data_IF_283591729782
#
_entry.id   IF_283591729782
#
_cell.length_a   1.000
_cell.length_b   1.000
_cell.length_c   1.000
_cell.angle_alpha   90.00
_cell.angle_beta   90.00
_cell.angle_gamma   90.00
#
_symmetry.space_group_name_H-M   'P 1'
#
loop_
_entity.id
_entity.type
_entity.pdbx_description
1 polymer ?
#
# COMPACT_ATOMS: atom_id res chain seq x y z
N UNK A 1 2.48 -2.31 -16.75
CA UNK A 1 2.98 -3.29 -16.28
C UNK A 1 2.03 -3.95 -15.96
N UNK A 2 2.70 -5.88 -15.65
CA UNK A 2 1.97 -6.46 -14.75
C UNK A 2 2.13 -6.12 -13.39
N UNK A 3 1.05 -6.63 -12.62
CA UNK A 3 1.13 -6.70 -11.24
C UNK A 3 2.58 -7.53 -10.09
N UNK A 4 2.80 -6.93 -9.43
CA UNK A 4 4.57 -7.38 -9.54
C UNK A 4 4.13 -8.75 -8.78
N UNK A 5 5.18 -9.66 -8.36
CA UNK A 5 5.35 -11.04 -7.68
C UNK A 5 4.65 -10.91 -6.37
N UNK A 6 5.19 -10.07 -5.34
CA UNK A 6 4.73 -9.99 -4.43
C UNK A 6 3.62 -9.41 -4.03
N UNK A 7 3.26 -8.35 -4.73
CA UNK A 7 1.93 -7.77 -4.88
C UNK A 7 0.50 -9.40 -5.20
N UNK A 8 1.21 -9.61 -6.05
CA UNK A 8 0.06 -10.88 -6.39
C UNK A 8 0.37 -11.91 -5.35
N UNK A 9 1.26 -12.34 -4.54
CA UNK A 9 1.48 -13.06 -3.58
C UNK A 9 0.78 -12.93 -1.96
N UNK A 10 0.72 -11.39 -1.88
CA UNK A 10 0.13 -10.34 -0.81
C UNK A 10 -1.42 -10.92 -0.99
N UNK A 11 -1.88 -10.45 -2.60
CA UNK A 11 -3.15 -10.43 -2.86
C UNK A 11 -3.89 -11.83 -2.70
N UNK A 12 -3.32 -13.06 -3.07
CA UNK A 12 -4.07 -14.10 -2.80
C UNK A 12 -3.85 -14.43 -1.60
N UNK A 13 -2.64 -14.55 -0.61
CA UNK A 13 -2.74 -14.75 0.66
C UNK A 13 -3.78 -14.03 1.69
N UNK A 14 -4.53 -12.58 1.43
CA UNK A 14 -5.30 -11.91 1.78
C UNK A 14 -6.70 -12.84 1.38
N UNK A 15 -7.04 -13.12 -0.03
CA UNK A 15 -8.15 -13.73 -0.72
C UNK A 15 -8.43 -15.35 0.51
N UNK A 16 -7.19 -16.05 0.39
CA UNK A 16 -7.23 -17.81 1.08
C UNK A 16 -7.49 -17.38 2.92
N UNK A 17 -6.79 -15.92 3.11
CA UNK A 17 -6.80 -16.22 4.73
C UNK A 17 -8.51 -15.70 4.86
N UNK A 18 -9.13 -14.70 4.22
CA UNK A 18 -10.76 -14.58 4.10
C UNK A 18 -11.73 -16.05 3.57
N UNK A 19 -11.30 -17.08 3.43
CA UNK A 19 -11.66 -18.33 3.20
C UNK A 19 -12.44 -18.56 1.72
N UNK A 20 -11.73 -17.99 0.96
CA UNK A 20 -11.84 -18.48 -0.57
C UNK A 20 -11.47 -19.58 -0.95
N UNK A 21 -12.33 -20.03 -1.75
CA UNK A 21 -12.41 -21.38 -2.24
C UNK A 21 -10.89 -22.15 -3.86
N UNK A 22 -10.80 -20.67 -4.23
CA UNK A 22 -10.09 -20.35 -5.39
C UNK A 22 -9.89 -19.22 -5.85
N UNK A 23 -8.60 -19.10 -6.97
CA UNK A 23 -7.69 -17.68 -6.76
C UNK A 23 -8.34 -17.90 -8.20
N UNK A 24 -8.70 -16.69 -8.94
CA UNK A 24 -9.51 -16.42 -10.16
C UNK A 24 -8.27 -15.42 -10.77
N UNK A 25 -7.65 -15.73 -11.83
CA UNK A 25 -6.91 -14.84 -12.30
C UNK A 25 -7.65 -14.16 -13.73
N UNK A 26 -7.49 -12.51 -13.94
CA UNK A 26 -7.98 -12.49 -15.49
C UNK A 26 -6.50 -11.29 -15.72
N UNK A 27 -6.48 -11.26 -17.26
CA UNK A 27 -5.11 -10.89 -17.98
C UNK A 27 -3.80 -11.58 -17.49
N UNK A 28 -4.17 -13.04 -16.68
CA UNK A 28 -2.97 -13.11 -16.86
C UNK A 28 -1.81 -14.28 -17.63
N UNK A 29 -0.86 -13.36 -18.17
CA UNK A 29 -0.52 -14.31 -19.69
C UNK A 29 0.85 -15.17 -19.26
N UNK A 30 0.92 -16.12 -19.36
CA UNK A 30 2.21 -16.31 -18.79
C UNK A 30 3.76 -15.99 -18.81
N UNK A 31 3.64 -15.12 -20.46
CA UNK A 31 4.83 -14.30 -21.21
C UNK A 31 5.00 -13.42 -20.62
N UNK A 32 3.95 -12.46 -19.60
CA UNK A 32 4.28 -11.41 -19.61
C UNK A 32 5.05 -10.62 -18.51
N UNK A 33 5.77 -11.70 -17.82
CA UNK A 33 7.01 -11.73 -16.90
C UNK A 33 7.13 -13.26 -16.71
N UNK A 34 8.56 -13.76 -15.98
CA UNK A 34 9.39 -14.80 -15.59
C UNK A 34 8.44 -15.39 -14.42
N UNK A 35 8.35 -14.35 -13.36
CA UNK A 35 7.64 -14.72 -12.74
C UNK A 35 6.17 -15.65 -12.16
N UNK A 36 5.38 -15.63 -13.57
CA UNK A 36 4.02 -15.47 -13.60
C UNK A 36 3.79 -17.47 -13.86
N UNK A 37 4.81 -17.94 -14.12
CA UNK A 37 4.45 -19.49 -14.68
C UNK A 37 5.03 -20.24 -12.90
N UNK A 38 6.05 -19.28 -12.61
CA UNK A 38 6.21 -20.24 -11.12
C UNK A 38 5.13 -19.78 -10.34
N UNK A 39 4.43 -18.67 -9.93
CA UNK A 39 3.52 -18.11 -9.63
C UNK A 39 2.29 -19.05 -9.49
N UNK A 40 1.64 -19.56 -10.65
CA UNK A 40 0.71 -20.29 -10.74
C UNK A 40 0.61 -21.71 -10.03
N UNK A 41 2.11 -22.31 -10.20
CA UNK A 41 1.96 -23.13 -9.10
C UNK A 41 1.74 -22.63 -7.07
N UNK A 42 1.98 -21.41 -6.93
CA UNK A 42 2.01 -21.21 -5.63
C UNK A 42 1.21 -20.45 -5.18
N UNK A 43 0.07 -19.96 -6.11
CA UNK A 43 -0.89 -18.94 -5.54
C UNK A 43 -1.99 -19.97 -5.35
N UNK A 44 -1.90 -21.05 -5.83
CA UNK A 44 -3.12 -22.02 -5.73
C UNK A 44 -3.29 -22.74 -4.32
N UNK A 45 -2.38 -22.35 -2.85
CA UNK A 45 -2.61 -22.40 -1.88
C UNK A 45 -2.05 -21.61 -0.64
N UNK A 46 -2.45 -21.85 0.31
CA UNK A 46 -2.10 -20.86 1.45
C UNK A 46 -0.58 -20.90 1.96
N UNK A 47 -0.44 -22.43 2.29
CA UNK A 47 1.15 -22.93 2.71
C UNK A 47 1.93 -22.21 1.81
N UNK A 48 2.27 -22.59 0.23
CA UNK A 48 2.72 -22.35 -0.58
C UNK A 48 3.69 -20.92 -0.51
N UNK A 49 2.66 -19.48 -0.28
CA UNK A 49 2.36 -18.39 0.04
C UNK A 49 3.01 -18.06 1.50
N UNK A 50 3.14 -19.18 2.50
CA UNK A 50 3.95 -18.94 3.90
C UNK A 50 4.98 -18.21 3.51
N UNK A 51 5.50 -17.32 4.96
CA UNK A 51 6.90 -16.50 4.70
C UNK A 51 7.61 -16.17 3.44
N UNK A 52 6.95 -15.96 2.13
CA UNK A 52 7.03 -15.68 1.05
C UNK A 52 6.99 -13.74 0.89
N UNK A 53 7.23 -13.11 0.38
CA UNK A 53 8.14 -11.89 0.70
C UNK A 53 6.33 -11.13 -0.17
N UNK A 54 5.54 -10.58 0.64
CA UNK A 54 4.48 -9.79 0.02
C UNK A 54 4.39 -8.26 -0.12
N UNK A 55 3.73 -7.63 -1.18
CA UNK A 55 3.27 -6.57 -1.05
C UNK A 55 1.68 -6.29 -0.88
N UNK A 56 1.25 -5.59 0.14
CA UNK A 56 -0.16 -5.62 0.18
C UNK A 56 -0.55 -3.51 -0.25
N UNK A 57 -0.75 -3.60 -0.63
CA UNK A 57 -1.33 -2.29 -1.67
C UNK A 57 -3.27 -1.44 -1.05
N UNK A 58 -2.95 -0.41 -0.93
CA UNK A 58 -4.38 -0.01 -0.96
C UNK A 58 -4.68 0.37 -2.57
N UNK A 59 -6.58 0.16 -2.92
CA UNK A 59 -6.77 0.16 -3.97
C UNK A 59 -6.88 1.43 -4.42
N UNK A 60 -6.07 1.66 -5.64
CA UNK A 60 -6.58 3.09 -6.39
C UNK A 60 -7.39 2.96 -7.16
N UNK A 61 -8.27 3.65 -7.77
CA UNK A 61 -8.47 3.72 -9.49
C UNK A 61 -8.02 4.69 -10.49
N UNK A 62 -8.37 4.30 -11.76
CA UNK A 62 -7.54 4.94 -12.77
C UNK A 62 -7.59 6.57 -12.28
N UNK A 63 -6.37 7.37 -12.91
CA UNK A 63 -6.06 8.60 -12.78
C UNK A 63 -5.64 9.14 -13.78
N UNK A 64 -5.90 9.27 -15.35
CA UNK A 64 -7.47 9.80 -15.23
C UNK A 64 -8.85 9.16 -14.83
N UNK A 65 -9.85 9.08 -14.54
CA UNK A 65 -10.37 8.04 -14.08
C UNK A 65 -11.38 7.31 -15.69
N UNK A 66 -11.40 6.00 -15.86
CA UNK A 66 -12.04 5.18 -16.81
C UNK A 66 -13.48 5.67 -16.94
N UNK A 67 -14.09 6.04 -17.77
CA UNK A 67 -15.46 6.84 -17.87
C UNK A 67 -16.51 5.29 -18.33
N UNK A 68 -15.32 4.36 -19.07
CA UNK A 68 -16.38 3.05 -19.28
C UNK A 68 -17.19 1.89 -18.57
N UNK A 69 -16.38 2.18 -17.36
CA UNK A 69 -16.28 1.13 -16.51
C UNK A 69 -16.45 2.33 -15.28
N UNK A 70 -17.54 2.95 -14.43
CA UNK A 70 -17.37 3.63 -13.91
C UNK A 70 -17.79 3.16 -12.17
N UNK A 71 -18.00 1.95 -11.94
CA UNK A 71 -18.33 1.59 -10.82
C UNK A 71 -17.53 0.40 -10.56
N UNK A 72 -16.13 0.26 -11.33
CA UNK A 72 -15.10 -0.74 -10.60
C UNK A 72 -14.56 -0.55 -9.50
N UNK A 73 -14.42 1.11 -9.44
CA UNK A 73 -13.42 1.88 -8.27
C UNK A 73 -14.06 2.65 -7.58
N UNK A 74 -15.44 2.34 -7.17
CA UNK A 74 -16.52 3.52 -6.27
C UNK A 74 -15.75 3.33 -5.12
N UNK A 75 -15.04 1.88 -4.59
CA UNK A 75 -14.60 2.14 -3.18
C UNK A 75 -13.24 2.08 -3.37
N UNK A 76 -12.61 2.64 -4.32
CA UNK A 76 -11.33 2.50 -4.14
C UNK A 76 -10.57 3.99 -3.46
N UNK A 77 -9.76 3.53 -2.15
CA UNK A 77 -9.58 5.61 -1.31
C UNK A 77 -8.69 6.18 -1.80
N UNK A 78 -7.96 5.84 -3.17
CA UNK A 78 -6.98 6.24 -3.64
C UNK A 78 -7.54 6.44 -5.75
N UNK A 79 -6.65 7.23 -6.17
CA UNK A 79 -6.23 8.96 -5.80
C UNK A 79 -6.85 9.13 -4.51
N UNK A 80 -6.15 10.23 -3.70
CA UNK A 80 -7.01 11.13 -2.83
C UNK A 80 -6.16 12.24 -2.45
N UNK A 81 -6.80 13.78 -2.39
CA UNK A 81 -6.38 14.75 -2.56
C UNK A 81 -6.48 15.04 -0.95
N UNK A 82 -5.51 15.88 -0.60
CA UNK A 82 -5.42 16.65 0.97
C UNK A 82 -6.25 18.04 1.00
N UNK A 83 -7.89 17.87 1.66
CA UNK A 83 -8.20 19.10 1.66
C UNK A 83 -8.13 19.71 2.97
N UNK A 84 -9.24 20.53 3.17
CA UNK A 84 -9.38 21.31 4.52
C UNK A 84 -7.94 21.69 5.40
N UNK A 85 -7.13 22.71 5.08
CA UNK A 85 -6.00 23.38 5.46
C UNK A 85 -7.01 24.23 6.94
N UNK A 86 -6.54 23.99 7.83
CA UNK A 86 -7.17 24.88 9.26
C UNK A 86 -5.92 24.98 10.18
N UNK A 87 -5.40 26.39 10.36
CA UNK A 87 -4.38 26.77 11.63
C UNK A 87 -3.52 25.78 10.81
N UNK A 88 -2.90 25.87 9.68
CA UNK A 88 -1.53 25.36 9.20
C UNK A 88 -1.59 23.77 9.26
N UNK A 89 -2.57 23.24 9.07
CA UNK A 89 -2.94 21.71 8.66
C UNK A 89 -3.60 21.00 8.12
N UNK A 90 -3.49 20.23 7.27
CA UNK A 90 -4.64 19.48 6.63
C UNK A 90 -5.72 18.79 7.57
N UNK A 91 -7.16 18.34 7.46
CA UNK A 91 -7.73 17.12 7.70
C UNK A 91 -6.47 15.51 7.80
N UNK A 92 -6.87 14.95 8.72
CA UNK A 92 -6.28 13.80 8.53
C UNK A 92 -6.88 13.00 7.60
N UNK A 93 -6.31 12.17 6.94
CA UNK A 93 -6.98 11.24 5.48
C UNK A 93 -6.42 9.75 5.92
N UNK A 94 -7.55 8.69 5.90
CA UNK A 94 -7.33 7.84 6.65
C UNK A 94 -7.22 6.76 5.44
N UNK A 95 -6.18 5.75 4.68
CA UNK A 95 -6.18 5.02 3.94
C UNK A 95 -6.73 3.49 4.21
N UNK A 96 -7.47 2.60 3.83
CA UNK A 96 -7.17 1.48 4.69
C UNK A 96 -6.23 0.59 3.59
N UNK A 97 -5.62 -0.31 4.55
CA UNK A 97 -4.87 -1.73 3.86
C UNK A 97 -5.32 -2.75 4.40
N UNK A 98 -5.68 -3.98 3.73
CA UNK A 98 -6.02 -5.20 3.87
C UNK A 98 -4.37 -5.74 4.34
N UNK A 99 -4.07 -6.42 5.52
CA UNK A 99 -2.96 -7.50 5.40
C UNK A 99 -3.79 -8.40 6.43
N UNK A 100 -3.83 -9.79 5.97
CA UNK A 100 -4.47 -10.96 6.45
C UNK A 100 -2.66 -11.37 7.29
N UNK A 101 -2.03 -11.14 6.69
CA UNK A 101 -0.48 -12.27 7.37
C UNK A 101 -0.09 -11.77 8.52
N UNK A 102 -0.56 -12.50 9.36
CA UNK A 102 -0.49 -12.58 11.01
C UNK A 102 1.18 -12.01 11.36
N UNK A 103 1.61 -11.46 11.04
CA UNK A 103 3.36 -10.20 11.22
C UNK A 103 3.59 -10.44 12.29
N UNK A 104 2.77 -10.33 13.49
CA UNK A 104 3.09 -9.79 15.02
C UNK A 104 3.45 -11.73 15.64
N UNK A 105 2.91 -12.31 14.85
CA UNK A 105 3.42 -13.81 15.55
C UNK A 105 4.21 -14.51 14.78
N UNK A 106 4.85 -13.78 13.90
CA UNK A 106 5.95 -14.21 12.99
C UNK A 106 7.20 -13.61 12.95
N UNK A 107 7.41 -11.98 14.17
CA UNK A 107 8.29 -11.35 14.10
C UNK A 107 9.59 -11.82 13.72
N UNK A 108 10.04 -13.27 14.06
CA UNK A 108 11.14 -14.28 14.23
C UNK A 108 11.68 -14.18 12.87
N UNK A 109 10.77 -14.42 11.91
CA UNK A 109 10.62 -14.59 10.23
C UNK A 109 10.85 -13.38 9.37
N UNK A 110 10.79 -12.32 10.02
CA UNK A 110 10.76 -11.33 10.16
C UNK A 110 11.96 -10.22 9.32
N UNK A 111 12.52 -10.07 8.04
CA UNK A 111 13.10 -9.37 7.90
C UNK A 111 13.28 -7.61 7.73
N UNK A 112 12.35 -7.10 7.43
CA UNK A 112 11.97 -5.99 7.17
C UNK A 112 10.72 -5.84 7.14
N UNK A 113 9.65 -4.62 7.16
CA UNK A 113 8.46 -4.56 6.74
C UNK A 113 8.85 -3.22 7.00
N UNK A 114 8.10 -2.41 5.24
CA UNK A 114 8.40 -1.14 4.82
C UNK A 114 7.24 -0.71 4.19
N UNK A 115 7.04 0.86 4.81
CA UNK A 115 5.81 1.81 4.33
C UNK A 115 6.37 2.39 3.43
N UNK A 116 5.31 2.45 1.97
CA UNK A 116 5.67 3.33 0.90
C UNK A 116 3.98 4.16 0.54
N UNK A 117 4.75 5.23 0.36
CA UNK A 117 3.66 6.27 -0.09
C UNK A 117 4.10 7.40 -0.93
N UNK A 118 2.85 7.20 -2.22
CA UNK A 118 3.54 8.23 -3.52
C UNK A 118 2.46 9.07 -3.36
N UNK A 119 3.30 10.39 -3.56
CA UNK A 119 2.70 11.61 -3.91
C UNK A 119 2.44 12.23 -4.98
N UNK A 120 2.01 12.74 -5.47
CA UNK A 120 1.96 13.82 -6.54
C UNK A 120 3.25 14.62 -7.15
N UNK A 121 3.08 15.13 -6.12
CA UNK A 121 5.03 16.36 -6.06
C UNK A 121 5.66 16.26 -4.53
N UNK A 122 7.12 16.62 -5.06
CA UNK A 122 7.20 17.01 -3.76
C UNK A 122 7.35 17.70 -3.10
N UNK A 123 7.83 17.35 -1.72
CA UNK A 123 7.04 18.21 -0.29
C UNK A 123 8.06 18.10 0.53
N UNK A 124 8.20 19.18 0.83
CA UNK A 124 9.73 19.57 2.09
C UNK A 124 10.15 18.12 3.28
N UNK A 125 10.94 17.81 3.24
CA UNK A 125 10.94 17.07 4.62
C UNK A 125 10.28 17.24 6.00
N UNK A 126 9.71 16.24 6.73
CA UNK A 126 8.62 16.64 7.46
C UNK A 126 7.24 17.53 7.61
N UNK A 127 7.14 17.66 6.40
CA UNK A 127 5.58 18.74 6.00
C UNK A 127 4.70 17.15 6.04
N UNK A 128 4.66 16.33 6.09
CA UNK A 128 4.03 14.93 5.79
C UNK A 128 3.81 14.55 7.61
N UNK A 129 2.81 13.79 8.63
CA UNK A 129 2.71 13.84 9.16
C UNK A 129 2.24 12.10 8.74
N UNK A 130 2.51 11.37 9.18
CA UNK A 130 2.01 9.56 8.96
C UNK A 130 1.60 9.17 10.26
N UNK A 131 0.89 8.63 10.46
CA UNK A 131 0.18 7.19 11.53
C UNK A 131 0.13 6.18 10.70
N UNK A 132 0.29 5.05 11.47
CA UNK A 132 0.24 3.83 10.73
C UNK A 132 -0.65 3.03 12.19
N UNK A 133 -2.15 2.47 12.03
CA UNK A 133 -2.50 1.99 13.60
C UNK A 133 -2.56 3.30 14.41
N UNK A 134 -2.43 4.38 14.12
CA UNK A 134 -2.25 5.41 15.62
C UNK A 134 -0.91 5.39 15.73
N UNK A 135 0.14 4.96 15.77
CA UNK A 135 1.28 4.99 16.14
C UNK A 135 1.82 5.67 15.35
N UNK A 136 3.06 6.54 15.33
CA UNK A 136 3.86 7.94 14.70
C UNK A 136 4.55 7.08 13.36
N UNK A 137 4.65 7.65 12.49
CA UNK A 137 5.92 6.84 11.68
C UNK A 137 6.38 8.41 10.99
N UNK A 138 7.59 8.26 10.58
CA UNK A 138 8.74 9.24 10.80
C UNK A 138 8.70 8.82 8.45
N UNK A 139 8.34 9.97 7.63
CA UNK A 139 8.48 9.44 6.30
C UNK A 139 9.25 10.06 5.77
N UNK A 140 10.59 9.24 5.23
CA UNK A 140 11.97 9.93 4.64
C UNK A 140 11.53 9.98 3.45
N UNK A 141 11.53 10.93 2.47
CA UNK A 141 12.04 11.37 0.84
C UNK A 141 12.73 10.62 -0.04
N UNK A 142 12.59 9.38 -0.82
CA UNK A 142 13.62 8.81 -2.09
C UNK A 142 14.48 9.68 -2.73
N UNK A 143 15.91 9.80 -2.55
CA UNK A 143 16.37 10.85 -3.25
C UNK A 143 16.24 10.55 -4.65
N UNK A 144 15.88 9.72 -5.93
CA UNK A 144 15.80 9.87 -7.15
C UNK A 144 14.05 9.96 -7.45
N UNK A 145 13.46 9.48 -6.44
CA UNK A 145 11.44 9.12 -6.85
C UNK A 145 11.02 9.96 -6.01
N UNK A 146 10.19 10.81 -6.69
CA UNK A 146 9.52 12.01 -6.80
C UNK A 146 8.13 11.89 -5.56
N UNK A 147 8.33 10.97 -4.97
CA UNK A 147 7.03 9.70 -5.02
C UNK A 147 7.25 8.64 -4.21
N UNK A 148 7.64 8.64 -3.00
CA UNK A 148 8.02 7.72 -2.13
C UNK A 148 8.55 7.84 -0.54
N UNK A 149 7.74 7.96 0.12
CA UNK A 149 8.76 8.11 1.46
C UNK A 149 8.33 6.53 2.06
N UNK A 150 9.64 5.98 2.65
CA UNK A 150 9.83 4.87 3.45
C UNK A 150 10.22 4.68 5.12
N UNK A 151 9.65 4.03 5.64
CA UNK A 151 9.68 3.57 6.72
C UNK A 151 9.80 2.43 7.07
N UNK A 152 10.48 1.88 8.32
CA UNK A 152 9.98 0.68 8.90
C UNK A 152 9.39 0.68 9.64
N UNK A 153 8.18 -0.66 9.38
CA UNK A 153 6.92 -0.36 10.35
C UNK A 153 7.53 -1.72 11.69
N UNK A 154 6.99 -1.75 12.58
CA UNK A 154 6.76 -3.18 13.94
C UNK A 154 6.07 -3.83 14.10
N UNK A 155 6.18 -5.40 13.65
CA UNK A 155 5.61 -6.07 12.99
C UNK A 155 4.37 -5.97 14.30
N UNK A 156 4.45 -5.84 15.50
CA UNK A 156 3.15 -5.46 16.65
C UNK A 156 2.54 -4.33 16.52
N UNK A 157 2.35 -3.59 15.33
CA UNK A 157 1.71 -2.87 15.41
C UNK A 157 0.51 -2.98 14.20
N UNK A 158 0.74 -4.29 13.55
CA UNK A 158 -0.46 -5.09 12.72
C UNK A 158 -1.40 -5.48 13.24
N UNK A 159 -2.58 -5.29 12.75
CA UNK A 159 -3.79 -6.28 13.22
C UNK A 159 -3.73 -7.37 11.88
N UNK A 160 -4.68 -8.67 12.29
CA UNK A 160 -5.23 -9.49 10.96
C UNK A 160 -6.39 -8.70 10.24
N UNK A 161 -6.51 -8.60 9.16
CA UNK A 161 -7.33 -7.92 8.59
C UNK A 161 -7.42 -6.05 8.17
N UNK A 162 -7.96 -5.18 8.08
CA UNK A 162 -7.67 -4.20 8.00
C UNK A 162 -6.89 -3.33 8.81
N UNK A 163 -6.21 -2.68 8.20
CA UNK A 163 -4.86 -1.43 9.08
C UNK A 163 -4.87 -0.23 8.13
N UNK A 164 -4.95 0.77 8.90
CA UNK A 164 -5.01 2.35 8.33
C UNK A 164 -4.06 3.00 8.46
N UNK A 165 -3.29 3.33 7.04
CA UNK A 165 -2.32 4.88 7.11
C UNK A 165 -3.04 5.99 7.50
N UNK A 166 -3.14 7.10 8.10
CA UNK A 166 -3.12 7.94 8.36
C UNK A 166 -1.97 9.25 7.95
N UNK A 167 -2.77 10.11 6.56
CA UNK A 167 -1.55 10.83 6.32
C UNK A 167 -2.40 12.33 6.75
N UNK A 168 -1.82 13.53 7.15
CA UNK A 168 -2.03 15.00 6.98
C UNK A 168 -0.74 15.71 6.31
N UNK A 169 -0.67 16.61 5.85
CA UNK A 169 -0.09 18.01 5.44
C UNK A 169 0.05 18.91 6.80
N UNK A 170 1.29 19.32 6.99
CA UNK A 170 1.44 20.52 7.61
C UNK A 170 1.80 21.11 6.23
N UNK A 171 1.07 22.97 6.63
CA UNK A 171 1.17 23.83 6.11
C UNK A 171 2.98 24.46 6.54
N UNK A 172 4.05 24.48 5.24
CA UNK A 172 5.28 25.03 5.95
C UNK A 172 5.46 26.26 4.89
N UNK A 173 4.69 26.55 3.94
CA UNK A 173 4.74 27.77 3.23
C UNK A 173 3.66 28.01 2.36
N UNK A 174 3.22 29.57 2.53
CA UNK A 174 1.74 29.57 1.75
C UNK A 174 1.79 30.19 0.72
N UNK A 175 2.36 29.79 -0.58
CA UNK A 175 2.23 29.87 -2.07
C UNK A 175 2.43 29.61 -3.01
N UNK A 176 2.09 28.30 -3.10
CA UNK A 176 1.63 26.87 -3.78
C UNK A 176 0.36 26.33 -3.48
N UNK A 177 -0.31 27.12 -3.95
CA UNK A 177 -1.74 26.43 -4.27
C UNK A 177 -1.50 25.02 -4.80
N UNK A 178 -1.42 23.99 -5.37
CA UNK A 178 -0.82 22.88 -5.10
C UNK A 178 -1.56 22.11 -4.96
N UNK A 179 -2.83 21.24 -5.36
CA UNK A 179 -3.16 20.19 -4.76
C UNK A 179 -2.13 19.14 -4.67
N UNK A 180 -2.40 18.33 -3.30
CA UNK A 180 -0.83 17.08 -3.14
C UNK A 180 -1.96 16.10 -3.09
N UNK A 181 -1.78 15.10 -3.42
CA UNK A 181 -2.56 14.11 -3.97
C UNK A 181 -1.43 12.84 -3.61
N UNK A 182 -2.47 11.96 -2.84
CA UNK A 182 -1.63 10.46 -2.17
C UNK A 182 -2.19 9.46 -3.46
N UNK A 183 -1.21 8.91 -4.20
CA UNK A 183 -1.57 8.17 -5.26
C UNK A 183 -1.34 6.60 -4.88
N UNK A 184 0.04 5.95 -3.63
CA UNK A 184 -0.32 5.06 -3.46
C UNK A 184 -0.22 4.82 -2.11
N UNK A 185 -0.58 3.70 -1.68
CA UNK A 185 -0.04 3.57 -0.12
C UNK A 185 0.26 2.13 0.05
N UNK A 186 1.56 1.63 0.49
CA UNK A 186 1.97 0.35 0.02
C UNK A 186 2.84 -0.68 0.55
N UNK A 187 3.03 -1.58 1.37
CA UNK A 187 3.32 -2.36 2.71
C UNK A 187 4.06 -3.41 1.91
N UNK A 188 5.20 -3.39 1.98
CA UNK A 188 6.22 -4.02 1.25
C UNK A 188 6.99 -5.54 2.67
N UNK A 189 6.45 -6.56 2.84
CA UNK A 189 6.91 -7.68 3.78
C UNK A 189 7.94 -8.64 3.44
N UNK A 190 9.32 -7.81 3.35
CA UNK A 190 9.90 -9.16 3.60
C UNK A 190 10.43 -10.21 4.73
N UNK A 191 10.73 -11.47 4.35
CA UNK A 191 11.20 -12.79 4.84
C UNK A 191 12.60 -13.16 5.00
N UNK A 192 12.95 -13.87 5.76
CA UNK A 192 14.22 -14.67 5.95
C UNK A 192 14.52 -15.45 5.24
#
# INVERSE_FOLDING_TARGET
MPISEEMATGLAYNYWQQHADGIYLFNWFPHSSPYQIQLLKEIGSMESLENKDKMFAADRAPDPPIVEYPHNWLLAPLPRIFTGFFNGSSSWESVPIQVFDDLASRENQLKAITLSVEISHSVEPGSIECRFNGHAVSLTPLPDATKATTNLLEADWFVVGENTVELRLKNTDTENDTDITIRSVEIYVEYD
#
